data_IF_341423275403
#
_entry.id   IF_341423275403
#
_cell.length_a   1.000
_cell.length_b   1.000
_cell.length_c   1.000
_cell.angle_alpha   90.00
_cell.angle_beta   90.00
_cell.angle_gamma   90.00
#
_symmetry.space_group_name_H-M   'P 1'
#
loop_
_entity.id
_entity.type
_entity.pdbx_description
1 polymer ?
2 non-polymer ?
3 water ?
#
# COMPACT_ATOMS: atom_id res chain seq x y z
N UNK A 1 -19.94 1.01 19.14
CA UNK A 1 -18.74 0.40 18.56
C UNK A 1 -19.10 -0.92 17.91
N UNK A 2 -18.35 -1.29 16.86
CA UNK A 2 -18.48 -2.58 16.16
C UNK A 2 -17.52 -3.53 16.86
N UNK A 3 -18.13 -4.80 17.10
CA UNK A 3 -17.23 -5.69 17.88
C UNK A 3 -16.04 -6.21 17.06
N UNK A 4 -16.26 -6.51 15.80
CA UNK A 4 -15.23 -7.14 14.94
C UNK A 4 -15.08 -6.29 13.68
N UNK A 5 -14.55 -5.05 13.81
CA UNK A 5 -14.43 -4.16 12.66
C UNK A 5 -13.59 -4.80 11.56
N UNK A 6 -14.05 -4.70 10.32
CA UNK A 6 -13.38 -5.37 9.18
C UNK A 6 -12.31 -4.47 8.55
N UNK A 7 -12.16 -3.20 8.98
CA UNK A 7 -11.12 -2.30 8.44
C UNK A 7 -11.00 -1.11 9.40
N UNK A 8 -10.14 -0.17 9.06
CA UNK A 8 -9.87 1.00 9.93
C UNK A 8 -11.05 1.97 9.88
N UNK A 9 -11.92 1.86 8.88
CA UNK A 9 -13.11 2.76 8.78
C UNK A 9 -14.09 2.32 9.87
N UNK A 10 -14.34 1.03 10.00
CA UNK A 10 -15.23 0.46 11.06
C UNK A 10 -14.58 0.58 12.44
N UNK A 11 -13.24 0.68 12.52
CA UNK A 11 -12.54 0.76 13.82
C UNK A 11 -12.58 2.18 14.34
N UNK A 12 -12.75 3.13 13.43
CA UNK A 12 -12.64 4.59 13.69
C UNK A 12 -13.99 5.05 14.17
N UNK A 13 -14.99 4.85 13.32
CA UNK A 13 -16.43 5.10 13.63
C UNK A 13 -16.69 4.56 15.04
N UNK A 14 -15.97 3.50 15.46
CA UNK A 14 -15.91 3.01 16.87
C UNK A 14 -15.37 4.11 17.80
N UNK A 15 -15.17 5.33 17.29
CA UNK A 15 -14.78 6.51 18.09
C UNK A 15 -13.28 6.82 18.07
N UNK A 16 -12.44 5.78 18.04
CA UNK A 16 -10.95 5.88 18.12
C UNK A 16 -10.39 6.74 16.98
N UNK A 17 -10.05 7.99 17.25
CA UNK A 17 -9.58 8.97 16.23
C UNK A 17 -8.05 9.10 16.24
N UNK A 18 -7.38 8.27 17.03
CA UNK A 18 -5.90 8.27 17.21
C UNK A 18 -5.28 7.29 16.21
N UNK A 19 -4.32 7.75 15.42
CA UNK A 19 -3.58 6.85 14.51
C UNK A 19 -2.77 5.90 15.39
N UNK A 20 -2.63 4.65 14.96
CA UNK A 20 -1.82 3.65 15.67
C UNK A 20 -2.33 2.27 15.36
N UNK A 21 -1.99 1.30 16.19
CA UNK A 21 -2.29 -0.12 15.98
C UNK A 21 -3.69 -0.46 16.46
N UNK A 22 -4.46 -1.09 15.59
CA UNK A 22 -5.82 -1.58 15.90
C UNK A 22 -5.92 -3.01 15.41
N UNK A 23 -6.85 -3.74 16.00
CA UNK A 23 -7.24 -5.07 15.52
C UNK A 23 -8.42 -4.96 14.57
N UNK A 24 -8.27 -5.49 13.37
CA UNK A 24 -9.42 -5.70 12.49
C UNK A 24 -9.65 -7.19 12.34
N UNK A 25 -10.79 -7.51 11.77
CA UNK A 25 -11.27 -8.90 11.66
C UNK A 25 -11.75 -9.13 10.25
N UNK A 26 -11.03 -9.97 9.51
CA UNK A 26 -11.33 -10.14 8.07
C UNK A 26 -12.69 -10.81 7.96
N UNK A 27 -13.56 -10.26 7.09
CA UNK A 27 -14.96 -10.71 6.95
C UNK A 27 -15.73 -10.57 8.27
N UNK A 28 -15.31 -9.74 9.23
CA UNK A 28 -16.00 -9.60 10.53
C UNK A 28 -15.91 -10.86 11.39
N UNK A 29 -14.97 -11.75 11.08
CA UNK A 29 -14.84 -13.08 11.72
C UNK A 29 -13.85 -12.93 12.88
N UNK A 30 -14.27 -13.19 14.11
CA UNK A 30 -13.41 -13.00 15.32
C UNK A 30 -12.20 -13.96 15.27
N UNK A 31 -12.22 -14.98 14.43
CA UNK A 31 -11.07 -15.91 14.26
C UNK A 31 -10.14 -15.42 13.14
N UNK A 32 -10.36 -14.23 12.55
CA UNK A 32 -9.43 -13.74 11.50
C UNK A 32 -8.92 -12.38 11.90
N UNK A 33 -8.42 -12.27 13.14
CA UNK A 33 -7.87 -11.03 13.70
C UNK A 33 -6.61 -10.67 12.91
N UNK A 34 -6.42 -9.40 12.67
CA UNK A 34 -5.22 -8.87 11.99
C UNK A 34 -4.89 -7.56 12.68
N UNK A 35 -3.64 -7.39 13.12
CA UNK A 35 -3.21 -6.09 13.71
C UNK A 35 -2.77 -5.21 12.55
N UNK A 36 -3.37 -4.05 12.46
CA UNK A 36 -3.00 -3.10 11.38
C UNK A 36 -2.68 -1.76 12.01
N UNK A 37 -1.92 -0.98 11.27
CA UNK A 37 -1.74 0.46 11.58
C UNK A 37 -2.86 1.22 10.86
N UNK A 38 -3.67 1.95 11.62
CA UNK A 38 -4.73 2.85 11.08
C UNK A 38 -4.21 4.29 11.06
N UNK A 39 -4.25 4.90 9.87
CA UNK A 39 -4.01 6.36 9.73
C UNK A 39 -5.38 7.01 9.90
N UNK A 40 -5.61 7.59 11.08
CA UNK A 40 -6.95 8.14 11.42
C UNK A 40 -6.99 9.64 11.15
N UNK A 41 -5.94 10.23 10.56
CA UNK A 41 -5.89 11.71 10.39
C UNK A 41 -5.92 12.13 8.91
N UNK A 42 -5.29 11.40 8.00
CA UNK A 42 -5.20 11.78 6.57
C UNK A 42 -6.58 11.74 5.92
N UNK A 43 -6.98 12.84 5.28
CA UNK A 43 -8.27 13.00 4.55
C UNK A 43 -9.36 12.21 5.23
N UNK A 44 -9.69 12.56 6.46
CA UNK A 44 -10.83 12.01 7.19
C UNK A 44 -10.54 10.69 7.90
N UNK A 45 -9.35 10.10 7.70
CA UNK A 45 -8.92 8.91 8.46
C UNK A 45 -9.55 7.61 7.99
N UNK A 46 -9.53 6.58 8.83
CA UNK A 46 -10.13 5.26 8.55
C UNK A 46 -9.30 4.46 7.55
N UNK A 47 -8.01 4.76 7.41
CA UNK A 47 -7.12 4.09 6.43
C UNK A 47 -6.33 2.95 7.07
N UNK A 48 -6.39 1.76 6.50
CA UNK A 48 -5.38 0.70 6.77
C UNK A 48 -4.12 1.05 6.00
N UNK A 49 -3.04 1.32 6.71
CA UNK A 49 -1.73 1.50 6.06
C UNK A 49 -1.17 0.11 5.73
N UNK A 50 -0.73 -0.09 4.50
CA UNK A 50 -0.20 -1.41 4.12
C UNK A 50 1.23 -1.33 3.60
N UNK A 51 1.76 -0.13 3.44
CA UNK A 51 3.19 0.09 3.09
C UNK A 51 3.62 1.38 3.76
N UNK A 52 4.76 1.35 4.42
CA UNK A 52 5.38 2.60 4.93
C UNK A 52 6.88 2.51 4.64
N UNK A 53 7.39 3.56 4.00
CA UNK A 53 8.84 3.82 3.85
C UNK A 53 9.13 5.15 4.54
N UNK A 54 10.20 5.20 5.33
CA UNK A 54 10.49 6.47 6.04
C UNK A 54 11.96 6.56 6.50
N UNK A 55 12.74 5.50 6.44
CA UNK A 55 14.12 5.61 7.01
C UNK A 55 15.10 4.57 6.46
N UNK A 56 14.70 3.62 5.61
CA UNK A 56 15.64 2.65 5.02
C UNK A 56 16.15 1.63 6.03
N UNK A 57 15.51 1.48 7.18
CA UNK A 57 15.97 0.48 8.20
C UNK A 57 15.50 -0.92 7.78
N UNK A 58 14.38 -1.06 7.06
CA UNK A 58 13.87 -2.40 6.70
C UNK A 58 14.32 -2.79 5.29
N UNK A 59 14.55 -4.07 5.09
CA UNK A 59 14.89 -4.66 3.78
C UNK A 59 13.58 -4.96 3.02
N UNK A 60 13.37 -4.35 1.87
CA UNK A 60 12.18 -4.63 1.03
C UNK A 60 12.53 -5.56 -0.12
N UNK A 61 13.80 -5.94 -0.27
CA UNK A 61 14.17 -6.88 -1.33
C UNK A 61 13.94 -8.29 -0.80
N UNK A 62 12.68 -8.71 -0.72
CA UNK A 62 12.25 -9.96 -0.05
C UNK A 62 11.53 -10.80 -1.06
N UNK A 63 11.36 -12.09 -0.73
CA UNK A 63 10.83 -13.12 -1.63
C UNK A 63 9.30 -13.14 -1.66
N UNK A 64 8.76 -13.96 -2.55
CA UNK A 64 7.31 -14.18 -2.72
C UNK A 64 6.63 -14.46 -1.38
N UNK A 65 7.12 -15.44 -0.61
CA UNK A 65 6.46 -15.84 0.66
C UNK A 65 6.42 -14.61 1.58
N UNK A 66 7.48 -13.80 1.63
CA UNK A 66 7.55 -12.58 2.46
C UNK A 66 6.51 -11.53 2.00
N UNK A 67 6.40 -11.30 0.68
CA UNK A 67 5.39 -10.37 0.14
C UNK A 67 3.99 -10.93 0.32
N UNK A 68 3.81 -12.26 0.27
CA UNK A 68 2.47 -12.84 0.49
C UNK A 68 2.04 -12.66 1.94
N UNK A 69 2.95 -12.86 2.89
CA UNK A 69 2.65 -12.92 4.35
C UNK A 69 2.69 -11.54 5.01
N UNK A 70 3.57 -10.67 4.55
CA UNK A 70 3.87 -9.38 5.19
C UNK A 70 5.12 -9.49 6.03
N UNK A 71 5.72 -8.34 6.32
CA UNK A 71 6.98 -8.25 7.11
C UNK A 71 7.13 -6.84 7.63
N UNK A 72 7.97 -6.68 8.64
CA UNK A 72 8.36 -5.39 9.21
C UNK A 72 7.60 -5.02 10.45
N UNK A 73 7.86 -3.82 10.93
CA UNK A 73 7.30 -3.22 12.14
C UNK A 73 6.18 -2.29 11.67
N UNK A 74 4.94 -2.60 12.04
CA UNK A 74 3.75 -1.83 11.58
C UNK A 74 3.81 -0.38 12.07
N UNK A 75 4.61 -0.07 13.09
CA UNK A 75 4.80 1.32 13.59
C UNK A 75 5.87 2.07 12.80
N UNK A 76 6.64 1.37 11.98
CA UNK A 76 7.77 1.97 11.22
C UNK A 76 7.66 1.45 9.77
N UNK A 77 8.71 0.89 9.22
CA UNK A 77 8.67 0.42 7.81
C UNK A 77 8.16 -1.00 7.76
N UNK A 78 7.18 -1.24 6.91
CA UNK A 78 6.56 -2.57 6.80
C UNK A 78 5.80 -2.69 5.50
N UNK A 79 5.45 -3.94 5.24
CA UNK A 79 4.55 -4.39 4.15
C UNK A 79 3.48 -5.30 4.76
N UNK A 80 2.20 -4.99 4.58
CA UNK A 80 1.12 -5.72 5.28
C UNK A 80 0.97 -7.17 4.81
N UNK A 81 1.28 -7.45 3.56
CA UNK A 81 1.03 -8.80 3.01
C UNK A 81 -0.02 -8.81 1.92
N UNK A 82 0.28 -9.46 0.81
CA UNK A 82 -0.67 -9.57 -0.34
C UNK A 82 -1.87 -10.43 0.03
N UNK A 83 -1.71 -11.48 0.83
CA UNK A 83 -2.86 -12.33 1.22
C UNK A 83 -3.83 -11.48 2.06
N UNK A 84 -3.28 -10.67 2.97
CA UNK A 84 -4.09 -9.71 3.76
C UNK A 84 -4.79 -8.74 2.81
N UNK A 85 -4.06 -8.14 1.87
CA UNK A 85 -4.65 -7.13 0.97
C UNK A 85 -5.76 -7.78 0.14
N UNK A 86 -5.57 -9.02 -0.30
CA UNK A 86 -6.62 -9.71 -1.11
C UNK A 86 -7.88 -9.87 -0.25
N UNK A 87 -7.69 -10.35 0.97
CA UNK A 87 -8.82 -10.64 1.89
C UNK A 87 -9.52 -9.33 2.27
N UNK A 88 -8.80 -8.25 2.52
CA UNK A 88 -9.44 -6.93 2.85
C UNK A 88 -10.24 -6.47 1.62
N UNK A 89 -9.60 -6.42 0.45
CA UNK A 89 -10.24 -5.78 -0.73
C UNK A 89 -11.42 -6.65 -1.24
N UNK A 90 -11.48 -7.94 -0.86
CA UNK A 90 -12.61 -8.83 -1.20
C UNK A 90 -13.86 -8.45 -0.43
N UNK A 91 -13.75 -7.66 0.66
CA UNK A 91 -14.86 -7.36 1.63
C UNK A 91 -15.84 -6.30 1.07
N UNK A 92 -15.44 -5.57 0.04
CA UNK A 92 -16.31 -4.50 -0.53
C UNK A 92 -15.52 -3.70 -1.53
N UNK A 93 -15.97 -2.50 -1.87
CA UNK A 93 -15.25 -1.62 -2.81
C UNK A 93 -14.33 -0.75 -1.96
N UNK A 94 -13.02 -0.90 -2.17
CA UNK A 94 -11.99 -0.07 -1.48
C UNK A 94 -11.36 0.95 -2.44
N UNK A 95 -10.86 2.00 -1.80
CA UNK A 95 -10.10 3.09 -2.43
C UNK A 95 -8.68 3.04 -1.89
N UNK A 96 -7.72 3.29 -2.77
CA UNK A 96 -6.29 3.37 -2.45
C UNK A 96 -5.93 4.85 -2.28
N UNK A 97 -5.14 5.13 -1.25
CA UNK A 97 -4.45 6.42 -1.13
C UNK A 97 -2.95 6.19 -0.95
N UNK A 98 -2.17 6.99 -1.65
CA UNK A 98 -0.72 7.04 -1.54
C UNK A 98 -0.35 8.44 -1.07
N UNK A 99 0.35 8.50 0.05
CA UNK A 99 0.90 9.75 0.62
C UNK A 99 2.40 9.74 0.39
N UNK A 100 2.94 10.81 -0.16
CA UNK A 100 4.38 10.91 -0.46
C UNK A 100 4.88 12.20 0.19
N UNK A 101 6.10 12.17 0.70
CA UNK A 101 6.75 13.39 1.21
C UNK A 101 8.24 13.23 0.96
N UNK A 102 8.88 14.31 0.52
CA UNK A 102 10.31 14.32 0.19
C UNK A 102 10.80 15.76 0.37
N UNK A 103 11.77 15.95 1.23
CA UNK A 103 12.44 17.26 1.43
C UNK A 103 11.36 18.33 1.50
N UNK A 104 10.33 18.05 2.32
CA UNK A 104 9.29 19.01 2.71
C UNK A 104 8.16 19.11 1.71
N UNK A 105 8.31 18.60 0.50
CA UNK A 105 7.19 18.62 -0.46
C UNK A 105 6.33 17.39 -0.25
N UNK A 106 5.03 17.54 -0.40
CA UNK A 106 4.07 16.44 -0.29
C UNK A 106 3.28 16.30 -1.58
N UNK A 107 2.82 15.09 -1.85
CA UNK A 107 1.85 14.83 -2.94
C UNK A 107 1.01 13.62 -2.54
N UNK A 108 -0.07 13.40 -3.25
CA UNK A 108 -0.89 12.22 -2.95
C UNK A 108 -1.53 11.76 -4.26
N UNK A 109 -1.97 10.52 -4.21
CA UNK A 109 -2.79 9.93 -5.27
C UNK A 109 -3.88 9.10 -4.56
N UNK A 110 -5.09 9.21 -5.07
CA UNK A 110 -6.23 8.41 -4.61
C UNK A 110 -6.77 7.69 -5.84
N UNK A 111 -7.15 6.42 -5.68
CA UNK A 111 -7.80 5.62 -6.73
C UNK A 111 -9.09 5.08 -6.15
N UNK A 112 -10.22 5.53 -6.75
CA UNK A 112 -11.64 5.19 -6.51
C UNK A 112 -11.81 3.71 -6.20
N UNK A 113 -11.12 2.88 -6.99
CA UNK A 113 -11.30 1.41 -7.07
C UNK A 113 -9.91 0.81 -6.95
N UNK A 114 -9.76 0.00 -5.93
CA UNK A 114 -8.49 -0.70 -5.63
C UNK A 114 -8.81 -2.10 -5.13
N UNK A 115 -8.23 -3.10 -5.78
CA UNK A 115 -8.38 -4.48 -5.32
C UNK A 115 -7.10 -5.23 -5.62
N UNK A 116 -6.88 -6.28 -4.87
CA UNK A 116 -5.74 -7.22 -5.04
C UNK A 116 -6.34 -8.60 -5.16
N UNK A 117 -6.10 -9.26 -6.28
CA UNK A 117 -6.60 -10.63 -6.51
C UNK A 117 -5.97 -11.66 -5.59
N UNK A 118 -6.43 -12.92 -5.63
CA UNK A 118 -5.88 -13.98 -4.76
C UNK A 118 -4.64 -14.58 -5.42
N UNK A 119 -4.05 -15.56 -4.75
CA UNK A 119 -2.76 -16.16 -5.17
C UNK A 119 -2.86 -16.75 -6.59
N UNK A 120 -4.04 -17.24 -6.97
CA UNK A 120 -4.26 -17.87 -8.29
C UNK A 120 -4.14 -16.78 -9.35
N UNK A 121 -4.31 -15.49 -9.00
CA UNK A 121 -4.13 -14.35 -9.95
C UNK A 121 -2.73 -13.75 -9.81
N UNK A 122 -1.85 -14.39 -9.04
CA UNK A 122 -0.58 -13.83 -8.55
C UNK A 122 -0.84 -12.42 -7.99
N UNK A 123 -1.93 -12.28 -7.24
CA UNK A 123 -2.25 -11.04 -6.48
C UNK A 123 -2.34 -9.87 -7.46
N UNK A 124 -3.12 -10.07 -8.52
CA UNK A 124 -3.38 -9.09 -9.61
C UNK A 124 -3.84 -7.76 -9.02
N UNK A 125 -3.26 -6.66 -9.48
CA UNK A 125 -3.65 -5.30 -9.08
C UNK A 125 -4.82 -4.83 -9.96
N UNK A 126 -5.83 -4.22 -9.33
CA UNK A 126 -6.81 -3.36 -10.00
C UNK A 126 -6.73 -1.98 -9.34
N UNK A 127 -6.49 -0.95 -10.12
CA UNK A 127 -6.47 0.46 -9.67
C UNK A 127 -7.11 1.29 -10.76
N UNK A 128 -8.17 2.01 -10.42
CA UNK A 128 -8.93 2.84 -11.37
C UNK A 128 -9.41 4.06 -10.59
N UNK A 129 -9.74 5.13 -11.33
CA UNK A 129 -10.42 6.32 -10.78
C UNK A 129 -9.45 7.21 -10.02
N UNK A 130 -8.44 7.69 -10.70
CA UNK A 130 -7.39 8.55 -10.15
C UNK A 130 -7.87 9.97 -9.85
N UNK A 131 -7.43 10.48 -8.71
CA UNK A 131 -7.40 11.91 -8.38
C UNK A 131 -6.14 12.20 -7.57
N UNK A 132 -5.55 13.38 -7.73
CA UNK A 132 -4.49 13.78 -6.82
C UNK A 132 -3.47 14.69 -7.44
N UNK A 133 -2.34 14.82 -6.75
CA UNK A 133 -1.28 15.79 -7.10
C UNK A 133 0.01 15.07 -7.48
N UNK A 134 0.13 13.76 -7.23
CA UNK A 134 1.40 13.04 -7.47
C UNK A 134 1.52 12.70 -8.95
N UNK A 135 0.42 12.67 -9.66
CA UNK A 135 0.41 12.19 -11.06
C UNK A 135 0.02 10.73 -11.12
N UNK A 136 -0.71 10.35 -12.15
CA UNK A 136 -1.27 8.98 -12.18
C UNK A 136 -0.22 7.96 -12.63
N UNK A 137 0.64 7.52 -11.73
CA UNK A 137 1.75 6.59 -12.04
C UNK A 137 1.27 5.13 -11.84
N UNK A 138 0.15 4.91 -11.17
CA UNK A 138 -0.35 3.52 -11.02
C UNK A 138 -1.07 3.04 -12.28
N UNK A 139 -1.62 3.92 -13.12
CA UNK A 139 -2.36 3.49 -14.32
C UNK A 139 -1.49 2.47 -15.10
N UNK A 140 -0.20 2.75 -15.22
CA UNK A 140 0.77 1.91 -15.95
C UNK A 140 0.72 0.46 -15.44
N UNK A 141 0.48 0.29 -14.14
CA UNK A 141 0.59 -0.97 -13.39
C UNK A 141 -0.75 -1.70 -13.36
N UNK A 142 -1.85 -1.05 -13.76
CA UNK A 142 -3.21 -1.63 -13.62
C UNK A 142 -3.28 -2.97 -14.34
N UNK A 143 -3.77 -3.99 -13.64
CA UNK A 143 -4.05 -5.35 -14.15
C UNK A 143 -2.84 -6.26 -14.06
N UNK A 144 -1.70 -5.77 -13.60
CA UNK A 144 -0.48 -6.60 -13.50
C UNK A 144 -0.45 -7.49 -12.25
N UNK A 145 0.10 -8.68 -12.41
CA UNK A 145 0.41 -9.58 -11.29
C UNK A 145 1.55 -8.97 -10.47
N UNK A 146 1.69 -9.44 -9.24
CA UNK A 146 2.79 -9.06 -8.36
C UNK A 146 4.01 -9.86 -8.81
N UNK A 147 5.20 -9.29 -8.64
CA UNK A 147 6.48 -9.95 -8.96
C UNK A 147 7.48 -9.71 -7.84
N UNK A 148 8.20 -10.76 -7.49
CA UNK A 148 9.38 -10.73 -6.60
C UNK A 148 10.50 -11.41 -7.39
N UNK A 149 11.69 -11.34 -6.87
CA UNK A 149 12.87 -11.90 -7.57
C UNK A 149 12.67 -13.39 -7.82
N UNK A 150 11.94 -14.08 -6.95
CA UNK A 150 11.82 -15.57 -7.05
C UNK A 150 10.53 -15.94 -7.74
N UNK A 151 9.78 -14.96 -8.27
CA UNK A 151 8.53 -15.18 -9.05
C UNK A 151 8.22 -13.90 -9.83
N UNK A 159 13.44 -9.56 -15.82
CA UNK A 159 12.81 -9.78 -14.48
C UNK A 159 13.03 -8.53 -13.64
N UNK A 160 11.97 -7.74 -13.48
CA UNK A 160 12.08 -6.35 -12.98
C UNK A 160 12.56 -6.35 -11.54
N UNK A 161 12.12 -7.33 -10.74
CA UNK A 161 12.36 -7.39 -9.28
C UNK A 161 13.85 -7.59 -9.07
N UNK A 162 14.40 -8.53 -9.82
CA UNK A 162 15.86 -8.78 -9.80
C UNK A 162 16.59 -7.53 -10.27
N UNK A 163 16.28 -7.02 -11.48
CA UNK A 163 17.02 -5.91 -12.13
C UNK A 163 16.96 -4.64 -11.29
N UNK A 164 15.85 -4.37 -10.57
CA UNK A 164 15.69 -3.15 -9.74
C UNK A 164 15.90 -3.43 -8.24
N UNK A 165 15.88 -4.68 -7.81
CA UNK A 165 16.08 -5.01 -6.37
C UNK A 165 14.90 -4.41 -5.56
N UNK A 166 13.69 -4.67 -6.01
CA UNK A 166 12.48 -4.38 -5.24
C UNK A 166 11.44 -5.44 -5.49
N UNK A 167 10.17 -5.11 -5.28
CA UNK A 167 9.05 -6.00 -5.57
C UNK A 167 7.89 -5.08 -5.89
N UNK A 168 7.05 -5.46 -6.81
CA UNK A 168 5.89 -4.60 -7.18
C UNK A 168 5.04 -5.37 -8.18
N UNK A 169 3.92 -4.78 -8.55
CA UNK A 169 3.11 -5.20 -9.72
C UNK A 169 3.79 -4.72 -11.00
N UNK A 170 5.00 -5.24 -11.26
CA UNK A 170 5.89 -4.76 -12.34
C UNK A 170 5.27 -5.07 -13.71
N UNK A 171 5.58 -4.21 -14.66
CA UNK A 171 5.19 -4.34 -16.08
C UNK A 171 6.52 -4.43 -16.84
N UNK A 172 7.04 -3.31 -17.32
CA UNK A 172 8.31 -3.35 -18.09
C UNK A 172 9.05 -2.03 -18.01
N UNK A 173 9.39 -1.55 -16.80
CA UNK A 173 9.22 -2.25 -15.54
C UNK A 173 8.29 -1.44 -14.62
N UNK A 174 8.56 -0.16 -14.39
CA UNK A 174 7.74 0.55 -13.39
C UNK A 174 7.64 2.06 -13.65
N UNK A 175 6.51 2.61 -13.23
CA UNK A 175 6.43 4.06 -12.90
C UNK A 175 6.28 4.28 -11.40
N UNK A 176 5.90 3.23 -10.67
CA UNK A 176 5.87 3.23 -9.18
C UNK A 176 6.77 2.11 -8.66
N UNK A 177 7.62 2.43 -7.69
CA UNK A 177 8.57 1.46 -7.12
C UNK A 177 8.72 1.72 -5.61
N UNK A 178 7.60 1.78 -4.87
CA UNK A 178 7.62 2.22 -3.45
C UNK A 178 8.29 1.16 -2.56
N UNK A 179 8.50 -0.06 -3.07
CA UNK A 179 9.22 -1.13 -2.35
C UNK A 179 10.65 -1.25 -2.89
N UNK A 180 11.18 -0.18 -3.45
CA UNK A 180 12.56 -0.16 -3.99
C UNK A 180 13.57 0.11 -2.90
N UNK A 181 14.80 0.39 -3.31
CA UNK A 181 15.91 0.58 -2.37
C UNK A 181 15.86 1.99 -1.81
N UNK A 182 15.82 2.12 -0.49
CA UNK A 182 15.73 3.42 0.20
C UNK A 182 16.97 4.26 -0.10
N UNK A 183 16.78 5.53 -0.42
CA UNK A 183 17.88 6.49 -0.65
C UNK A 183 18.65 6.21 -1.92
N UNK A 184 18.17 5.33 -2.81
CA UNK A 184 18.94 4.96 -4.04
C UNK A 184 18.47 5.81 -5.23
N UNK A 185 19.25 6.84 -5.62
CA UNK A 185 18.88 7.77 -6.72
C UNK A 185 19.31 7.22 -8.08
N UNK A 186 20.00 6.07 -8.12
CA UNK A 186 20.31 5.40 -9.40
C UNK A 186 19.00 5.15 -10.14
N UNK A 187 18.99 5.32 -11.47
CA UNK A 187 17.77 5.23 -12.31
C UNK A 187 16.93 4.00 -11.96
N UNK A 188 15.70 4.21 -11.49
CA UNK A 188 14.68 3.15 -11.31
C UNK A 188 14.98 2.21 -10.15
N UNK A 189 16.00 2.49 -9.33
CA UNK A 189 16.44 1.59 -8.24
C UNK A 189 15.74 1.99 -6.94
N UNK A 190 15.28 3.23 -6.84
CA UNK A 190 14.89 3.78 -5.53
C UNK A 190 13.39 3.79 -5.32
N UNK A 191 12.99 4.52 -4.31
CA UNK A 191 11.55 4.64 -3.93
C UNK A 191 10.93 5.66 -4.88
N UNK A 192 10.45 5.20 -6.03
CA UNK A 192 10.09 6.14 -7.10
C UNK A 192 8.57 6.26 -7.28
N UNK A 193 8.17 7.47 -7.62
CA UNK A 193 6.86 7.79 -8.20
C UNK A 193 7.09 8.66 -9.43
N UNK A 194 7.12 8.04 -10.60
CA UNK A 194 7.80 8.69 -11.74
C UNK A 194 7.15 10.04 -12.06
N UNK A 195 5.81 10.13 -12.04
CA UNK A 195 5.11 11.33 -12.56
C UNK A 195 5.13 12.44 -11.51
N UNK A 196 5.78 12.20 -10.37
CA UNK A 196 6.06 13.23 -9.36
C UNK A 196 7.54 13.61 -9.37
N UNK A 197 8.43 12.63 -9.20
CA UNK A 197 9.87 12.94 -8.97
C UNK A 197 10.78 12.11 -9.89
N UNK A 198 10.20 11.40 -10.86
CA UNK A 198 11.03 10.78 -11.90
C UNK A 198 11.71 9.51 -11.39
N UNK A 199 12.72 9.04 -12.10
CA UNK A 199 13.34 7.72 -11.82
C UNK A 199 14.71 7.89 -11.15
N UNK A 200 15.20 9.12 -10.98
CA UNK A 200 16.55 9.38 -10.40
C UNK A 200 16.39 10.15 -9.10
N UNK A 201 15.31 9.87 -8.38
CA UNK A 201 15.02 10.57 -7.11
C UNK A 201 14.26 9.60 -6.22
N UNK A 202 14.92 9.10 -5.18
CA UNK A 202 14.33 8.16 -4.22
C UNK A 202 13.58 8.97 -3.19
N UNK A 203 12.31 8.68 -2.99
CA UNK A 203 11.43 9.47 -2.10
C UNK A 203 11.65 9.10 -0.63
N UNK A 204 11.74 10.10 0.24
CA UNK A 204 12.03 9.89 1.69
C UNK A 204 10.89 9.17 2.40
N UNK A 205 9.66 9.60 2.16
CA UNK A 205 8.48 9.09 2.90
C UNK A 205 7.40 8.64 1.91
N UNK A 206 6.85 7.44 2.13
CA UNK A 206 5.79 6.92 1.24
C UNK A 206 4.88 6.03 2.08
N UNK A 207 3.59 6.28 2.03
CA UNK A 207 2.60 5.33 2.59
C UNK A 207 1.59 4.96 1.52
N UNK A 208 1.21 3.69 1.49
CA UNK A 208 0.05 3.19 0.69
C UNK A 208 -0.99 2.68 1.69
N UNK A 209 -2.24 3.05 1.49
CA UNK A 209 -3.28 2.76 2.50
C UNK A 209 -4.63 2.60 1.81
N UNK A 210 -5.60 1.96 2.47
CA UNK A 210 -6.90 1.68 1.82
C UNK A 210 -8.04 1.81 2.82
N UNK A 211 -9.21 2.14 2.30
CA UNK A 211 -10.45 2.17 3.12
C UNK A 211 -11.61 2.08 2.14
N UNK A 212 -12.86 1.84 2.61
CA UNK A 212 -14.00 1.73 1.70
C UNK A 212 -14.15 3.01 0.88
N UNK A 213 -14.35 2.83 -0.41
CA UNK A 213 -14.50 3.96 -1.34
C UNK A 213 -15.75 4.79 -0.95
N UNK A 214 -16.74 4.18 -0.28
CA UNK A 214 -17.98 4.94 0.10
C UNK A 214 -17.79 5.72 1.41
N UNK A 215 -16.60 5.67 2.02
CA UNK A 215 -16.30 6.30 3.32
C UNK A 215 -16.55 7.80 3.24
N UNK A 216 -16.30 8.39 2.07
CA UNK A 216 -16.43 9.84 1.82
C UNK A 216 -17.88 10.28 2.04
N UNK A 217 -18.86 9.38 2.06
CA UNK A 217 -20.25 9.85 2.34
C UNK A 217 -21.07 8.84 3.16
N UNK A 218 -20.46 8.21 4.15
CA UNK A 218 -21.09 7.09 4.93
C UNK A 218 -21.78 7.64 6.17
#
# INVERSE_FOLDING_TARGET
SMPFPKDCSQAMLNGDTTSGLYTIYLNGDKAQALEVFCDMTSDGGGWIVFLRRKNGRENFYQNWKAYAAGFGDRREEFWLGLDNLNKITAQGQYELRVDLRDHGETAFAVYDKFSVGDAKTRYKLKVEGYSGTAGDSMAYHNGRSFSTFDKDTDSAITNCALSYKGAFWYRNCHRVNLMGRYGDNNHSQGVNWFHWKGHEHSIQFAEMKLRPSNFRNLEG
#
